data_IF_688205367850
#
_entry.id   IF_688205367850
#
_cell.length_a   1.000
_cell.length_b   1.000
_cell.length_c   1.000
_cell.angle_alpha   90.00
_cell.angle_beta   90.00
_cell.angle_gamma   90.00
#
_symmetry.space_group_name_H-M   'P 1'
#
loop_
_entity.id
_entity.type
_entity.pdbx_description
1 polymer ?
#
# COMPACT_ATOMS: atom_id res chain seq x y z
N UNK A 1 -20.76 -29.15 14.15
CA UNK A 1 -19.40 -28.67 13.09
C UNK A 1 -18.39 -29.10 14.46
N UNK A 2 -17.32 -29.62 14.57
CA UNK A 2 -16.36 -29.13 15.26
C UNK A 2 -15.26 -28.77 14.56
N UNK A 3 -14.77 -27.58 15.19
CA UNK A 3 -13.41 -26.49 14.60
C UNK A 3 -12.67 -27.77 14.29
N UNK A 4 -11.90 -27.25 13.42
CA UNK A 4 -10.50 -27.64 12.56
C UNK A 4 -9.88 -27.41 13.64
N UNK A 5 -9.01 -28.49 14.51
CA UNK A 5 -7.99 -28.30 15.21
C UNK A 5 -6.62 -28.66 14.01
N UNK A 6 -5.50 -27.12 13.96
CA UNK A 6 -4.64 -27.79 13.23
C UNK A 6 -3.35 -28.61 13.90
N UNK A 7 -2.81 -29.73 13.01
CA UNK A 7 -2.20 -30.51 13.99
C UNK A 7 -0.95 -29.63 14.34
N UNK A 8 -0.36 -30.70 15.28
CA UNK A 8 1.32 -30.33 15.60
C UNK A 8 2.02 -29.36 15.12
N UNK A 9 2.65 -29.54 13.78
CA UNK A 9 3.55 -29.23 13.37
C UNK A 9 3.21 -27.74 13.14
N UNK A 10 2.07 -27.48 12.40
CA UNK A 10 0.78 -25.98 12.24
C UNK A 10 0.80 -25.07 13.38
N UNK A 11 0.83 -25.83 14.40
CA UNK A 11 0.82 -25.10 15.58
C UNK A 11 1.50 -24.64 16.10
N UNK A 12 2.92 -25.32 16.39
CA UNK A 12 4.06 -24.88 16.31
C UNK A 12 4.81 -23.94 15.25
N UNK A 13 4.16 -24.09 13.86
CA UNK A 13 5.37 -22.83 13.07
C UNK A 13 4.07 -21.41 12.89
N UNK A 14 2.66 -21.83 13.51
CA UNK A 14 2.06 -20.24 13.55
C UNK A 14 2.29 -19.47 14.91
N UNK A 15 3.08 -20.65 16.08
CA UNK A 15 3.47 -20.12 16.97
C UNK A 15 4.89 -19.52 17.06
N UNK A 16 5.30 -20.00 16.23
CA UNK A 16 6.82 -19.36 15.30
C UNK A 16 6.57 -18.26 14.97
N UNK A 17 5.94 -17.94 13.97
CA UNK A 17 5.18 -16.76 13.31
C UNK A 17 5.24 -16.07 14.07
N UNK A 18 4.09 -16.08 14.92
CA UNK A 18 3.67 -15.19 15.82
C UNK A 18 4.87 -14.66 16.93
N UNK A 19 5.91 -15.39 17.25
CA UNK A 19 6.40 -14.66 18.16
C UNK A 19 7.82 -14.32 17.39
N UNK A 20 8.03 -14.53 16.07
CA UNK A 20 8.74 -13.85 15.31
C UNK A 20 7.96 -12.44 15.00
N UNK A 21 6.87 -12.14 14.66
CA UNK A 21 6.27 -11.09 14.60
C UNK A 21 5.83 -10.11 15.97
N UNK A 22 6.00 -10.40 16.95
CA UNK A 22 6.29 -10.59 18.08
C UNK A 22 7.64 -9.22 18.59
N UNK A 23 8.36 -10.49 18.36
CA UNK A 23 9.64 -10.25 18.20
C UNK A 23 10.45 -8.63 17.35
N UNK A 24 9.56 -8.93 15.89
CA UNK A 24 9.61 -7.54 15.17
C UNK A 24 8.93 -5.92 15.38
N UNK A 25 7.84 -6.63 16.31
CA UNK A 25 7.40 -5.55 16.65
C UNK A 25 7.82 -4.90 17.67
N UNK A 26 8.61 -5.19 18.79
CA UNK A 26 9.52 -4.97 19.59
C UNK A 26 10.41 -4.33 19.28
N UNK A 27 11.36 -4.72 18.53
CA UNK A 27 12.75 -4.21 17.43
C UNK A 27 12.18 -3.02 16.80
N UNK A 28 11.27 -2.78 16.42
CA UNK A 28 10.86 -1.52 15.78
C UNK A 28 10.55 -0.42 16.64
N UNK A 29 9.61 -0.94 17.67
CA UNK A 29 9.03 -0.01 18.77
C UNK A 29 10.57 0.55 19.12
N UNK A 30 11.45 -0.52 19.66
CA UNK A 30 12.64 -0.47 20.37
C UNK A 30 13.47 0.70 19.12
N UNK A 31 13.52 0.69 18.21
CA UNK A 31 14.37 1.58 17.41
C UNK A 31 13.73 2.51 16.85
N UNK A 32 12.09 2.76 17.10
CA UNK A 32 11.79 4.24 16.73
C UNK A 32 11.87 5.24 18.16
N UNK A 33 12.35 4.16 19.39
CA UNK A 33 12.96 4.89 20.21
C UNK A 33 14.22 6.16 20.12
N UNK A 34 14.78 5.23 19.95
CA UNK A 34 16.59 5.82 18.81
C UNK A 34 16.19 6.50 17.86
N UNK A 35 15.33 6.79 17.09
CA UNK A 35 15.39 7.52 16.10
C UNK A 35 14.32 8.76 16.54
N UNK A 36 13.72 8.80 17.45
CA UNK A 36 13.29 9.87 17.96
C UNK A 36 15.01 11.29 18.35
N UNK A 37 16.03 10.27 18.37
CA UNK A 37 17.13 11.21 17.93
C UNK A 37 17.77 11.32 16.68
N UNK A 38 17.56 13.22 16.36
CA UNK A 38 17.82 13.82 15.08
C UNK A 38 18.89 12.54 14.10
N UNK A 39 20.15 12.14 15.23
CA UNK A 39 21.36 11.66 14.93
C UNK A 39 21.18 10.15 13.74
N UNK A 40 20.67 9.80 14.78
CA UNK A 40 19.71 8.09 14.24
C UNK A 40 19.26 8.36 12.93
N UNK A 41 18.54 9.12 12.28
CA UNK A 41 18.22 9.07 11.15
C UNK A 41 19.41 9.61 9.90
N UNK A 42 20.61 10.25 10.30
CA UNK A 42 21.56 10.37 9.32
C UNK A 42 22.06 8.68 9.36
N UNK A 43 21.90 7.27 9.77
CA UNK A 43 22.31 6.46 9.75
C UNK A 43 21.86 5.35 8.90
N UNK A 44 20.42 5.89 8.57
CA UNK A 44 19.31 4.73 7.50
C UNK A 44 20.00 5.28 6.33
N UNK A 45 20.86 6.08 5.55
CA UNK A 45 21.32 5.90 4.39
C UNK A 45 22.29 4.87 4.01
N UNK A 46 23.32 4.06 5.51
CA UNK A 46 23.89 3.31 5.44
C UNK A 46 23.35 1.91 5.18
N UNK A 47 22.14 1.40 5.65
CA UNK A 47 21.36 0.81 6.10
C UNK A 47 21.66 -0.15 5.10
N UNK A 48 21.17 -0.22 3.63
CA UNK A 48 21.11 -0.89 2.71
C UNK A 48 22.76 -1.21 2.57
N UNK A 49 24.07 -0.59 2.83
CA UNK A 49 25.25 -0.87 2.98
C UNK A 49 25.30 -2.21 3.72
N UNK A 50 24.94 -2.05 4.64
CA UNK A 50 25.23 -2.88 6.03
C UNK A 50 24.57 -4.31 5.22
N UNK A 51 23.22 -4.40 5.29
CA UNK A 51 22.14 -4.89 5.37
C UNK A 51 23.08 -6.26 3.74
N UNK A 52 23.35 -5.77 2.71
CA UNK A 52 24.00 -6.44 1.68
C UNK A 52 25.25 -7.31 2.06
N UNK A 53 25.74 -6.82 3.32
CA UNK A 53 26.75 -7.55 4.27
C UNK A 53 26.13 -9.09 5.03
N UNK A 54 25.03 -9.05 5.80
CA UNK A 54 24.64 -9.78 6.20
C UNK A 54 24.15 -10.98 5.26
N UNK A 55 24.03 -12.33 6.22
CA UNK A 55 23.40 -13.25 5.61
C UNK A 55 21.65 -12.83 5.41
N UNK A 56 21.38 -13.68 4.21
CA UNK A 56 20.56 -13.16 3.59
C UNK A 56 18.78 -13.32 4.29
N UNK A 57 19.06 -14.31 5.48
CA UNK A 57 18.00 -14.25 6.30
C UNK A 57 17.97 -13.33 7.37
N UNK A 58 18.75 -12.48 7.15
CA UNK A 58 18.97 -11.39 8.43
C UNK A 58 18.63 -10.03 7.52
N UNK A 59 18.63 -9.74 6.17
CA UNK A 59 18.04 -8.74 5.37
C UNK A 59 16.67 -8.42 5.44
N UNK A 60 15.98 -9.31 6.04
CA UNK A 60 14.65 -8.75 6.17
C UNK A 60 13.27 -10.20 5.60
N UNK A 61 12.29 -9.95 5.67
CA UNK A 61 11.26 -11.41 5.84
C UNK A 61 11.26 -10.95 4.00
N UNK A 62 11.10 -10.46 3.63
CA UNK A 62 10.33 -9.61 2.26
C UNK A 62 11.37 -10.17 0.97
N UNK A 63 13.30 -9.93 1.39
CA UNK A 63 14.15 -9.91 0.40
C UNK A 63 14.00 -10.71 0.04
N UNK A 64 14.21 -12.08 -0.24
CA UNK A 64 14.39 -12.85 -1.17
C UNK A 64 12.76 -12.73 -1.94
N UNK A 65 11.98 -12.37 -1.48
CA UNK A 65 10.43 -12.51 -2.85
C UNK A 65 10.86 -11.35 -3.81
N UNK A 66 11.47 -9.95 -3.06
CA UNK A 66 11.56 -8.91 -3.80
C UNK A 66 12.84 -9.38 -4.90
N UNK A 67 14.00 -9.81 -4.01
CA UNK A 67 15.05 -10.17 -5.15
C UNK A 67 14.22 -11.02 -6.21
N UNK A 68 13.92 -12.19 -6.14
CA UNK A 68 13.30 -13.22 -6.87
C UNK A 68 12.33 -12.43 -7.62
N UNK A 69 11.07 -11.25 -7.51
CA UNK A 69 10.69 -10.81 -8.45
C UNK A 69 11.56 -9.27 -8.99
N UNK A 70 12.43 -8.85 -8.96
CA UNK A 70 13.01 -8.53 -9.85
C UNK A 70 14.05 -8.78 -10.67
N UNK A 71 14.45 -10.26 -10.48
CA UNK A 71 15.13 -11.27 -11.38
C UNK A 71 13.61 -11.48 -12.71
N UNK A 72 12.67 -11.73 -12.08
CA UNK A 72 11.40 -11.70 -13.18
C UNK A 72 11.33 -10.31 -13.52
N UNK A 73 11.43 -9.05 -13.34
CA UNK A 73 11.57 -7.87 -14.33
C UNK A 73 12.66 -7.97 -15.33
N UNK A 74 13.49 -8.88 -15.16
CA UNK A 74 14.93 -8.66 -16.26
C UNK A 74 15.89 -7.61 -15.57
N UNK A 75 16.22 -7.37 -14.11
CA UNK A 75 17.17 -6.93 -13.37
C UNK A 75 18.41 -7.52 -13.41
N UNK A 76 19.75 -7.42 -13.63
CA UNK A 76 20.77 -7.96 -12.82
C UNK A 76 20.79 -8.78 -11.75
N UNK A 77 21.38 -10.02 -11.22
CA UNK A 77 21.74 -10.22 -10.36
C UNK A 77 22.27 -9.35 -8.99
N UNK A 78 23.11 -8.82 -9.67
CA UNK A 78 23.70 -7.79 -8.60
C UNK A 78 22.94 -6.64 -8.35
N UNK A 79 22.06 -6.39 -9.21
CA UNK A 79 21.02 -4.84 -9.10
C UNK A 79 19.87 -5.40 -8.19
N UNK A 80 19.23 -6.69 -8.14
CA UNK A 80 18.32 -6.94 -7.74
C UNK A 80 18.52 -7.21 -6.12
N UNK A 81 19.91 -7.97 -5.82
CA UNK A 81 20.10 -7.73 -4.25
C UNK A 81 19.88 -6.20 -3.59
N UNK A 82 21.12 -5.44 -4.26
CA UNK A 82 21.22 -3.50 -3.93
C UNK A 82 19.47 -3.22 -3.48
N UNK A 83 19.15 -3.31 -4.69
CA UNK A 83 17.03 -2.85 -4.61
C UNK A 83 16.60 -3.52 -3.83
N UNK A 84 16.72 -5.09 -3.66
CA UNK A 84 16.41 -5.90 -2.16
C UNK A 84 16.73 -5.42 -1.16
N UNK A 85 17.71 -5.01 -1.18
CA UNK A 85 18.41 -4.65 0.27
C UNK A 85 17.57 -2.85 0.56
N UNK A 86 17.45 -1.62 -0.58
CA UNK A 86 16.90 -0.57 -0.37
C UNK A 86 15.26 -0.96 -0.12
N UNK A 87 15.11 -1.93 -0.68
CA UNK A 87 13.59 -2.03 -0.01
C UNK A 87 13.54 -2.48 1.19
N UNK A 88 14.17 -3.90 1.74
CA UNK A 88 14.06 -3.83 3.11
C UNK A 88 14.61 -3.00 3.95
N UNK A 89 15.23 -1.90 3.63
CA UNK A 89 15.58 -0.79 4.34
C UNK A 89 14.24 0.27 4.69
N UNK A 90 13.70 0.75 3.18
CA UNK A 90 12.44 1.70 3.21
C UNK A 90 11.54 1.01 4.08
N UNK A 91 11.05 -0.46 3.99
CA UNK A 91 9.90 -1.11 5.24
C UNK A 91 10.38 -0.74 6.07
N UNK A 92 11.84 -0.89 6.38
CA UNK A 92 11.70 -0.93 7.77
C UNK A 92 11.89 0.91 8.69
N UNK A 93 12.39 1.57 7.85
CA UNK A 93 12.27 2.78 7.91
C UNK A 93 10.31 3.41 8.01
N UNK A 94 9.71 3.01 7.26
CA UNK A 94 8.09 3.44 6.77
C UNK A 94 7.85 2.84 8.46
N UNK A 95 7.78 1.49 8.57
CA UNK A 95 7.76 0.67 10.32
C UNK A 95 7.67 1.37 11.18
N UNK A 96 9.19 2.24 11.10
CA UNK A 96 9.29 3.33 12.23
C UNK A 96 8.27 3.96 12.21
N UNK A 97 8.50 4.88 11.45
CA UNK A 97 7.85 6.15 11.13
C UNK A 97 6.68 6.17 11.85
N UNK A 98 5.53 4.99 11.39
CA UNK A 98 4.41 4.30 11.79
C UNK A 98 4.14 4.77 13.32
N UNK A 99 5.46 4.33 13.45
CA UNK A 99 5.44 4.27 15.22
C UNK A 99 5.40 5.40 16.00
N UNK A 100 6.08 6.39 15.15
CA UNK A 100 6.63 7.44 15.47
C UNK A 100 5.56 8.71 15.97
N UNK A 101 5.03 9.14 14.47
CA UNK A 101 4.06 9.24 14.03
C UNK A 101 3.13 9.87 14.87
N UNK A 102 2.09 9.10 15.32
CA UNK A 102 1.17 8.97 15.98
C UNK A 102 1.18 9.74 17.73
N UNK A 103 2.40 10.03 18.16
CA UNK A 103 2.92 10.52 18.75
C UNK A 103 3.78 11.37 19.14
N UNK A 104 3.93 12.28 18.16
CA UNK A 104 4.64 13.30 17.99
C UNK A 104 3.42 14.52 18.29
N UNK A 105 4.11 15.13 18.42
CA UNK A 105 3.31 16.74 18.69
C UNK A 105 2.72 17.04 17.56
N UNK A 106 1.09 17.62 17.27
CA UNK A 106 0.72 18.29 15.90
C UNK A 106 2.01 18.99 15.18
N UNK A 107 2.25 19.92 15.78
CA UNK A 107 3.34 21.08 14.86
C UNK A 107 4.66 20.40 14.29
N UNK A 108 5.44 19.37 15.00
CA UNK A 108 6.50 18.44 14.77
C UNK A 108 6.16 17.86 13.56
N UNK A 109 5.26 17.33 13.51
CA UNK A 109 4.37 16.69 12.68
C UNK A 109 4.11 17.40 10.77
N UNK A 110 3.68 18.16 11.71
CA UNK A 110 4.00 19.37 10.60
C UNK A 110 4.53 19.69 9.61
N UNK A 111 5.54 20.54 10.68
CA UNK A 111 7.10 20.24 9.95
C UNK A 111 8.03 19.62 9.39
N UNK A 112 7.52 18.31 9.83
CA UNK A 112 7.84 16.88 9.15
C UNK A 112 7.24 16.86 7.78
N UNK A 113 5.91 17.13 7.89
CA UNK A 113 4.89 16.88 6.44
C UNK A 113 5.41 18.00 5.49
N UNK A 114 5.67 19.03 5.60
CA UNK A 114 5.95 20.21 4.82
C UNK A 114 7.69 20.03 4.92
N UNK A 115 8.19 19.55 5.32
CA UNK A 115 9.68 18.85 4.68
C UNK A 115 9.14 17.88 3.57
N UNK A 116 8.47 17.21 3.21
CA UNK A 116 8.53 16.11 2.11
C UNK A 116 8.62 17.34 0.76
N UNK A 117 9.23 16.70 -0.35
CA UNK A 117 9.52 17.85 -1.54
C UNK A 117 7.73 17.44 -2.09
N UNK A 118 7.75 18.12 -2.83
CA UNK A 118 6.32 18.24 -3.60
C UNK A 118 6.40 18.24 -5.16
N UNK A 119 6.16 17.32 -5.83
CA UNK A 119 6.71 17.46 -7.28
C UNK A 119 5.45 17.19 -8.32
N UNK A 120 4.66 18.57 -8.71
CA UNK A 120 3.35 18.66 -9.58
C UNK A 120 3.60 19.63 -10.45
N UNK A 121 4.68 18.81 -11.54
CA UNK A 121 4.85 19.55 -12.90
C UNK A 121 3.82 20.63 -13.60
N UNK A 122 2.90 19.83 -13.43
CA UNK A 122 1.65 19.72 -14.55
C UNK A 122 0.19 20.85 -13.57
N UNK A 123 0.49 20.99 -12.45
CA UNK A 123 -0.04 21.50 -11.75
C UNK A 123 -1.78 20.94 -11.36
N UNK A 124 -1.46 19.60 -11.54
CA UNK A 124 -2.78 18.96 -10.93
C UNK A 124 -3.36 19.34 -9.89
N UNK A 125 -2.95 19.66 -8.39
CA UNK A 125 -3.41 19.48 -7.20
C UNK A 125 -4.19 20.99 -7.26
N UNK A 126 -4.31 21.91 -7.85
CA UNK A 126 -4.99 23.04 -7.74
C UNK A 126 -6.40 22.69 -8.39
N UNK A 127 -6.64 21.82 -9.24
CA UNK A 127 -7.76 21.55 -9.70
C UNK A 127 -8.42 20.63 -9.01
N UNK A 128 -8.10 19.84 -8.14
CA UNK A 128 -8.97 19.36 -7.06
C UNK A 128 -9.73 20.38 -5.86
N UNK A 129 -9.61 21.59 -5.80
CA UNK A 129 -10.08 22.60 -5.36
C UNK A 129 -11.75 22.53 -5.75
N UNK A 130 -12.23 22.46 -7.04
CA UNK A 130 -13.26 23.28 -8.00
C UNK A 130 -13.57 21.87 -8.45
N UNK A 131 -12.96 20.57 -8.17
CA UNK A 131 -13.73 19.63 -8.41
C UNK A 131 -13.72 18.41 -7.98
N UNK A 132 -15.04 17.76 -7.39
CA UNK A 132 -15.34 16.16 -6.74
C UNK A 132 -14.31 15.02 -7.60
N UNK A 133 -13.45 14.62 -6.99
CA UNK A 133 -11.93 14.14 -7.27
C UNK A 133 -11.74 12.74 -6.14
N UNK A 134 -11.38 11.64 -6.71
CA UNK A 134 -10.83 10.78 -5.55
C UNK A 134 -9.10 10.78 -5.83
N UNK A 135 -8.72 11.10 -4.72
CA UNK A 135 -7.28 10.62 -4.89
C UNK A 135 -6.72 9.64 -4.65
N UNK A 136 -6.13 8.72 -5.23
CA UNK A 136 -5.54 7.30 -5.90
C UNK A 136 -4.37 7.62 -5.47
N UNK A 137 -4.03 7.00 -4.01
CA UNK A 137 -2.71 6.65 -3.83
C UNK A 137 -2.07 5.47 -4.44
N UNK A 138 -0.88 5.59 -4.26
CA UNK A 138 -0.29 3.83 -4.67
C UNK A 138 0.39 3.79 -3.30
N UNK A 139 0.67 2.67 -2.93
CA UNK A 139 1.29 2.13 -1.81
C UNK A 139 3.11 1.68 -1.77
N UNK A 140 3.67 3.30 -2.22
CA UNK A 140 4.72 3.31 -2.28
C UNK A 140 5.59 4.42 -1.39
N UNK A 141 6.46 4.30 -1.20
CA UNK A 141 7.70 4.98 0.55
C UNK A 141 6.79 4.96 1.23
N UNK A 142 6.66 6.18 2.10
CA UNK A 142 5.58 6.39 3.00
C UNK A 142 5.10 6.83 2.83
N UNK A 143 3.73 5.88 1.90
CA UNK A 143 2.47 6.06 1.84
C UNK A 143 1.08 6.88 2.65
N UNK A 144 1.80 6.38 4.28
CA UNK A 144 0.82 7.38 5.39
C UNK A 144 1.20 8.55 5.45
N UNK A 145 2.75 9.07 4.62
CA UNK A 145 2.92 10.54 4.61
C UNK A 145 2.19 10.92 3.59
N UNK A 146 2.29 10.24 2.43
CA UNK A 146 2.12 10.92 1.72
C UNK A 146 0.25 11.32 1.40
N UNK A 147 -0.80 10.67 2.09
CA UNK A 147 -1.93 11.21 2.58
C UNK A 147 -1.67 12.21 4.02
N UNK A 148 -1.04 12.43 4.42
CA UNK A 148 -0.72 13.36 5.75
C UNK A 148 -0.10 14.62 4.99
N UNK A 149 0.95 14.31 3.60
CA UNK A 149 0.92 15.43 2.96
C UNK A 149 0.08 16.23 2.35
N UNK A 150 -0.83 15.51 1.64
CA UNK A 150 -2.46 15.71 0.72
C UNK A 150 -3.27 16.79 1.36
N UNK A 151 -3.38 16.05 2.87
CA UNK A 151 -4.25 16.33 3.84
C UNK A 151 -3.52 18.27 4.25
N UNK A 152 -2.39 18.17 4.97
CA UNK A 152 -1.87 19.67 4.93
C UNK A 152 -1.71 20.70 4.12
N UNK A 153 -1.70 20.03 2.37
CA UNK A 153 -1.36 21.13 1.21
C UNK A 153 -3.23 21.37 1.35
N UNK A 154 -3.87 21.17 1.65
CA UNK A 154 -5.45 21.64 1.33
C UNK A 154 -5.92 22.47 1.59
N UNK A 155 -5.64 24.28 1.50
CA UNK A 155 -5.27 25.45 1.92
C UNK A 155 -6.83 25.98 2.78
N UNK A 156 -7.98 24.98 2.58
CA UNK A 156 -8.92 25.53 3.58
C UNK A 156 -10.10 24.29 3.86
N UNK A 157 -10.54 24.08 5.05
CA UNK A 157 -10.99 23.04 5.88
C UNK A 157 -11.97 22.29 4.95
N UNK A 158 -11.57 21.03 4.88
CA UNK A 158 -11.94 20.26 4.15
C UNK A 158 -12.72 18.62 5.06
N UNK A 159 -13.48 18.17 4.58
CA UNK A 159 -13.74 16.51 4.92
C UNK A 159 -12.58 15.33 4.21
N UNK A 160 -12.32 15.02 4.97
CA UNK A 160 -11.47 13.63 4.12
C UNK A 160 -11.52 12.46 4.62
N UNK A 161 -12.15 11.51 3.61
CA UNK A 161 -13.10 9.99 3.52
C UNK A 161 -11.91 9.49 3.26
N UNK A 162 -11.30 8.07 4.04
CA UNK A 162 -10.16 7.62 3.86
C UNK A 162 -10.83 5.73 4.40
N UNK A 163 -10.89 5.43 3.21
CA UNK A 163 -11.38 3.99 3.40
C UNK A 163 -10.10 2.60 3.47
N UNK A 164 -9.97 2.43 4.60
CA UNK A 164 -8.33 1.84 4.98
C UNK A 164 -8.96 -0.13 5.11
N UNK A 165 -8.49 -0.86 4.44
CA UNK A 165 -8.33 -2.51 4.49
C UNK A 165 -8.33 -2.84 5.91
N UNK A 166 -7.53 -3.00 6.96
CA UNK A 166 -7.27 -3.32 8.07
C UNK A 166 -8.02 -2.13 9.18
N UNK A 167 -9.25 -1.60 8.69
CA UNK A 167 -9.94 -0.94 9.84
C UNK A 167 -9.56 -1.20 11.53
N UNK A 168 -9.26 -2.60 11.48
CA UNK A 168 -9.20 -2.72 13.09
C UNK A 168 -8.30 -2.69 13.77
N UNK A 169 -7.04 -2.35 12.77
CA UNK A 169 -5.77 -1.86 13.48
C UNK A 169 -5.80 -0.42 13.84
N UNK A 170 -5.68 -0.31 15.55
CA UNK A 170 -5.99 0.88 16.16
C UNK A 170 -5.07 1.87 15.96
N UNK A 171 -3.46 1.32 15.48
CA UNK A 171 -2.38 2.20 14.88
C UNK A 171 -2.69 2.92 14.22
N UNK A 172 -2.89 2.13 12.71
CA UNK A 172 -3.61 3.17 11.61
C UNK A 172 -4.45 4.17 11.72
N UNK A 173 -5.55 3.84 12.39
CA UNK A 173 -7.03 4.57 12.94
C UNK A 173 -6.27 6.16 13.59
N UNK A 174 -5.91 5.66 14.34
CA UNK A 174 -4.42 6.99 15.44
C UNK A 174 -3.82 7.59 14.69
N UNK A 175 -3.16 7.19 14.04
CA UNK A 175 -2.22 7.91 12.66
C UNK A 175 -2.89 8.80 12.09
N UNK A 176 -4.27 8.23 11.15
CA UNK A 176 -4.96 8.99 10.35
C UNK A 176 -5.83 10.14 11.29
N UNK A 177 -6.10 9.75 12.44
CA UNK A 177 -7.17 10.73 13.05
C UNK A 177 -6.19 11.61 13.49
N UNK A 178 -5.11 11.51 13.54
CA UNK A 178 -4.25 12.79 14.53
C UNK A 178 -3.88 13.75 13.12
N UNK A 179 -4.53 13.63 12.05
CA UNK A 179 -4.37 14.75 10.87
C UNK A 179 -4.97 15.71 11.19
N UNK A 180 -6.22 15.11 12.11
CA UNK A 180 -7.36 16.66 12.18
C UNK A 180 -6.90 17.47 12.64
N UNK A 181 -5.82 17.28 13.59
CA UNK A 181 -5.11 18.58 14.13
C UNK A 181 -4.76 19.90 12.98
N UNK A 182 -4.75 19.17 11.60
CA UNK A 182 -4.54 20.37 10.47
C UNK A 182 -5.56 21.20 10.48
N UNK A 183 -6.64 20.91 11.71
CA UNK A 183 -7.74 22.14 10.89
C UNK A 183 -9.10 21.14 9.99
N UNK A 184 -8.58 19.82 9.56
CA UNK A 184 -9.86 19.42 8.69
C UNK A 184 -10.42 18.10 9.42
N UNK A 185 -11.32 17.43 8.74
CA UNK A 185 -12.00 16.66 9.15
C UNK A 185 -11.77 15.27 8.93
N UNK A 186 -11.33 14.11 9.45
CA UNK A 186 -11.13 12.89 8.48
C UNK A 186 -12.03 11.93 9.01
N UNK A 187 -12.92 11.52 8.15
CA UNK A 187 -12.99 10.00 8.66
C UNK A 187 -12.88 9.09 7.77
N UNK A 188 -12.57 8.00 8.65
CA UNK A 188 -11.96 6.41 8.01
C UNK A 188 -12.82 5.38 8.41
N UNK A 189 -13.40 4.91 6.85
CA UNK A 189 -14.28 4.11 6.89
C UNK A 189 -13.76 2.50 6.62
N UNK A 190 -14.37 1.44 7.62
CA UNK A 190 -14.01 0.07 6.80
C UNK A 190 -14.17 -0.04 5.01
N UNK A 191 -12.91 -0.18 4.19
CA UNK A 191 -13.26 -0.23 3.15
C UNK A 191 -14.07 -1.80 2.77
N UNK A 192 -14.32 -2.58 3.93
CA UNK A 192 -14.93 -4.22 4.13
C UNK A 192 -16.08 -4.00 3.90
N UNK A 193 -16.69 -2.98 4.62
CA UNK A 193 -17.97 -2.45 5.19
C UNK A 193 -19.05 -2.95 3.65
N UNK A 194 -20.14 -3.32 3.86
CA UNK A 194 -21.23 -3.20 2.67
C UNK A 194 -21.53 -1.78 2.52
N UNK A 195 -21.47 -0.78 2.87
CA UNK A 195 -22.10 0.39 3.25
C UNK A 195 -21.13 1.67 2.30
N UNK A 196 -19.78 1.41 2.68
CA UNK A 196 -18.78 1.81 2.14
C UNK A 196 -18.37 2.62 1.15
N UNK A 197 -18.84 1.75 -0.06
CA UNK A 197 -19.21 2.09 -1.48
C UNK A 197 -20.33 3.24 -1.72
N UNK A 198 -20.99 3.50 -0.77
CA UNK A 198 -22.29 4.66 -0.64
C UNK A 198 -21.95 5.50 0.28
N UNK A 199 -21.77 5.58 1.64
CA UNK A 199 -21.03 6.54 1.98
C UNK A 199 -19.47 7.37 1.13
N UNK A 200 -18.68 6.92 0.40
CA UNK A 200 -18.10 7.48 -0.14
C UNK A 200 -18.72 8.11 -1.43
N UNK A 201 -19.64 7.45 -2.42
CA UNK A 201 -20.69 7.82 -2.93
C UNK A 201 -21.45 9.71 -2.53
N UNK A 202 -21.82 9.31 -1.29
CA UNK A 202 -22.33 10.56 -0.61
C UNK A 202 -21.15 11.63 0.03
N UNK A 203 -20.36 11.16 -0.09
CA UNK A 203 -19.20 12.17 0.22
C UNK A 203 -18.63 13.19 -0.69
N UNK A 204 -18.30 12.43 -1.72
CA UNK A 204 -18.51 12.67 -3.22
C UNK A 204 -19.19 13.84 -3.82
N UNK A 205 -20.30 13.48 -3.34
CA UNK A 205 -21.57 14.73 -3.90
C UNK A 205 -21.64 15.67 -3.46
N UNK A 206 -21.25 15.65 -1.57
CA UNK A 206 -20.68 17.11 -0.74
C UNK A 206 -19.39 18.12 -0.60
N UNK A 207 -18.76 17.27 -1.61
CA UNK A 207 -17.66 17.79 -2.37
C UNK A 207 -17.02 17.30 -1.51
N UNK A 208 -16.71 16.61 -0.67
CA UNK A 208 -15.92 15.83 0.37
C UNK A 208 -14.67 15.88 -0.49
N UNK A 209 -13.56 15.52 0.05
CA UNK A 209 -12.20 14.67 -0.76
C UNK A 209 -12.07 13.11 -0.09
N UNK A 210 -11.43 12.75 -1.35
CA UNK A 210 -11.85 11.05 -0.82
C UNK A 210 -10.23 10.60 -1.30
N UNK A 211 -9.75 9.61 -0.33
CA UNK A 211 -8.10 8.95 -0.21
C UNK A 211 -8.51 8.02 -0.76
N UNK A 212 -7.99 7.11 -1.38
CA UNK A 212 -7.94 5.31 -1.88
C UNK A 212 -6.61 5.55 -2.09
N UNK A 213 -6.33 4.11 -1.69
CA UNK A 213 -5.34 3.27 -2.07
C UNK A 213 -5.89 2.03 -2.94
N UNK A 214 -5.43 1.78 -4.20
CA UNK A 214 -5.77 1.33 -5.41
C UNK A 214 -5.16 0.02 -5.52
N UNK A 215 -3.79 0.18 -5.61
CA UNK A 215 -2.81 -0.77 -6.05
C UNK A 215 -2.96 -1.88 -4.69
N UNK A 216 -3.90 -2.72 -4.23
CA UNK A 216 -4.12 -3.89 -4.12
C UNK A 216 -4.48 -5.06 -4.97
N UNK A 217 -3.55 -6.11 -4.18
CA UNK A 217 -4.07 -7.92 -5.47
C UNK A 217 -5.47 -7.67 -4.83
N UNK A 218 -5.94 -8.25 -5.67
CA UNK A 218 -7.00 -9.10 -5.30
C UNK A 218 -7.86 -10.00 -4.43
N UNK A 219 -6.37 -10.84 -4.05
CA UNK A 219 -7.00 -11.37 -2.80
C UNK A 219 -5.34 -11.27 -2.17
N UNK A 220 -5.46 -11.16 -0.71
CA UNK A 220 -4.18 -10.99 0.04
C UNK A 220 -4.32 -12.27 1.51
N UNK A 221 -3.69 -12.53 1.45
CA UNK A 221 -3.58 -13.91 2.20
C UNK A 221 -4.79 -14.71 2.57
N UNK A 222 -5.24 -14.95 1.54
CA UNK A 222 -6.55 -16.39 1.44
C UNK A 222 -8.00 -14.89 1.23
N UNK A 223 -7.76 -13.88 1.44
CA UNK A 223 -9.10 -12.84 1.78
C UNK A 223 -9.00 -12.31 0.47
N UNK A 224 -10.18 -12.34 -0.08
CA UNK A 224 -10.45 -11.17 -0.93
C UNK A 224 -10.54 -9.83 -0.78
N UNK A 225 -9.78 -8.90 -1.64
CA UNK A 225 -9.93 -7.71 -1.47
C UNK A 225 -11.24 -7.05 -2.15
N UNK A 226 -11.80 -7.52 -3.38
CA UNK A 226 -13.01 -6.84 -4.14
C UNK A 226 -13.28 -7.50 -5.22
N UNK A 227 -13.88 -6.81 -6.26
CA UNK A 227 -13.81 -7.33 -7.39
C UNK A 227 -12.71 -7.65 -8.73
N UNK A 228 -12.35 -8.55 -9.23
CA UNK A 228 -10.96 -8.29 -10.49
C UNK A 228 -11.53 -7.28 -11.18
N UNK A 229 -10.29 -6.42 -12.12
CA UNK A 229 -10.45 -5.94 -13.12
C UNK A 229 -9.16 -6.69 -13.80
N UNK A 230 -9.44 -7.16 -15.21
CA UNK A 230 -7.98 -7.68 -16.25
C UNK A 230 -7.62 -6.50 -16.20
N UNK A 231 -6.02 -6.66 -16.10
CA UNK A 231 -5.04 -5.20 -16.95
C UNK A 231 -3.58 -6.29 -17.44
N UNK A 232 -2.94 -5.36 -17.07
CA UNK A 232 -1.66 -5.85 -17.28
C UNK A 232 -0.42 -5.18 -16.36
N UNK A 233 0.74 -5.80 -15.90
CA UNK A 233 1.34 -5.68 -15.00
C UNK A 233 2.88 -5.49 -15.14
N UNK A 234 3.80 -4.97 -15.60
CA UNK A 234 4.93 -5.47 -16.03
C UNK A 234 5.08 -6.29 -17.23
N UNK A 235 4.13 -6.18 -18.46
CA UNK A 235 3.94 -6.35 -19.47
C UNK A 235 3.54 -8.24 -19.28
N UNK A 236 2.89 -8.34 -18.19
CA UNK A 236 2.22 -9.69 -17.99
C UNK A 236 0.43 -9.74 -17.47
N UNK A 237 -0.27 -10.25 -17.82
CA UNK A 237 -1.39 -10.18 -17.32
C UNK A 237 -1.64 -10.14 -16.35
N UNK A 238 -2.61 -9.43 -15.73
CA UNK A 238 -2.57 -9.73 -14.13
C UNK A 238 -3.99 -8.75 -13.91
N UNK A 239 -4.46 -8.76 -12.25
CA UNK A 239 -5.43 -8.28 -11.87
C UNK A 239 -5.39 -7.43 -11.23
N UNK A 240 -6.25 -6.52 -11.32
CA UNK A 240 -6.50 -5.63 -10.33
C UNK A 240 -7.95 -5.14 -8.97
N UNK A 241 -7.97 -4.53 -8.22
CA UNK A 241 -9.18 -4.37 -7.74
C UNK A 241 -10.20 -3.29 -8.51
N UNK A 242 -11.28 -3.75 -8.76
CA UNK A 242 -12.50 -2.54 -9.62
C UNK A 242 -12.56 -1.52 -8.92
N UNK A 243 -12.73 -1.70 -7.92
CA UNK A 243 -13.23 -0.17 -6.85
C UNK A 243 -12.84 1.26 -7.40
N UNK A 244 -11.95 1.50 -6.74
CA UNK A 244 -11.76 3.03 -7.08
C UNK A 244 -11.99 4.02 -8.61
N UNK A 245 -11.53 3.11 -9.71
CA UNK A 245 -12.01 3.78 -11.03
C UNK A 245 -13.21 3.54 -11.23
N UNK A 246 -13.86 2.28 -10.78
CA UNK A 246 -15.85 1.93 -10.95
C UNK A 246 -16.54 3.26 -10.73
N UNK A 247 -16.07 3.53 -9.12
CA UNK A 247 -16.59 4.48 -8.54
C UNK A 247 -16.52 5.90 -8.88
N UNK A 248 -15.04 6.02 -9.53
CA UNK A 248 -14.84 7.69 -10.32
C UNK A 248 -15.54 7.81 -11.50
N UNK A 249 -15.93 6.37 -12.03
CA UNK A 249 -16.74 6.79 -13.39
C UNK A 249 -18.42 6.85 -13.14
N UNK A 250 -18.69 5.99 -12.36
CA UNK A 250 -19.93 5.96 -11.81
C UNK A 250 -20.39 7.54 -10.97
N UNK A 251 -19.38 7.77 -10.52
CA UNK A 251 -19.74 9.35 -9.74
C UNK A 251 -19.59 10.28 -10.85
N UNK A 252 -18.84 10.46 -12.01
CA UNK A 252 -18.56 11.31 -13.18
C UNK A 252 -17.71 12.27 -12.31
N UNK A 253 -16.48 11.52 -11.66
CA UNK A 253 -15.48 12.35 -10.75
C UNK A 253 -14.18 11.98 -11.55
N UNK A 254 -13.37 13.23 -11.63
CA UNK A 254 -12.25 13.06 -11.90
C UNK A 254 -10.91 12.13 -10.90
N UNK A 255 -10.21 11.33 -11.51
CA UNK A 255 -9.30 10.47 -10.65
C UNK A 255 -7.71 11.77 -10.72
N UNK A 256 -7.34 11.96 -9.41
CA UNK A 256 -5.89 12.25 -9.21
C UNK A 256 -4.87 11.01 -8.65
N UNK A 257 -3.91 10.46 -9.65
CA UNK A 257 -2.62 9.60 -9.28
C UNK A 257 -1.76 10.35 -8.17
N UNK A 258 -1.56 9.48 -7.35
CA UNK A 258 -0.23 10.55 -6.73
C UNK A 258 0.30 8.95 -5.68
N UNK A 259 2.45 9.14 -5.72
CA UNK A 259 2.97 8.28 -4.65
C UNK A 259 3.70 8.91 -3.81
N UNK A 260 4.56 8.05 -3.16
CA UNK A 260 5.63 8.63 -2.56
C UNK A 260 7.06 8.08 -2.73
N UNK A 261 7.90 8.78 -2.66
CA UNK A 261 9.24 7.75 -2.88
C UNK A 261 9.78 8.57 -1.69
N UNK A 262 10.43 7.44 -1.21
CA UNK A 262 10.98 7.63 0.38
C UNK A 262 12.27 8.21 0.35
N UNK A 263 12.89 8.90 1.22
CA UNK A 263 14.34 9.22 1.51
C UNK A 263 14.90 8.61 2.60
N UNK A 264 15.68 7.33 2.55
CA UNK A 264 16.59 6.89 3.59
C UNK A 264 16.78 7.93 4.54
N UNK A 265 16.17 8.16 6.08
CA UNK A 265 17.03 9.32 6.69
C UNK A 265 16.20 10.79 6.29
N UNK A 266 15.38 10.95 4.92
CA UNK A 266 15.04 11.86 4.71
C UNK A 266 13.55 12.29 4.94
N UNK A 267 12.88 13.13 4.36
CA UNK A 267 11.56 13.62 4.18
C UNK A 267 11.01 12.60 3.00
N UNK A 268 11.83 12.64 1.57
CA UNK A 268 11.14 11.95 0.58
C UNK A 268 10.19 12.94 0.10
N UNK A 269 9.71 12.24 -1.18
CA UNK A 269 9.30 13.29 -2.54
C UNK A 269 8.10 12.91 -2.57
N UNK A 270 6.55 13.83 -2.18
CA UNK A 270 5.25 13.13 -3.11
C UNK A 270 5.25 13.66 -4.50
N UNK A 271 5.01 13.03 -5.00
CA UNK A 271 4.85 13.06 -6.54
C UNK A 271 3.44 12.99 -6.85
N UNK A 272 2.54 14.17 -7.38
CA UNK A 272 1.51 13.54 -8.46
C UNK A 272 1.61 13.29 -9.79
N UNK A 273 1.38 11.93 -9.76
CA UNK A 273 1.18 11.30 -11.07
C UNK A 273 1.11 11.63 -12.40
N UNK A 274 -0.37 12.18 -11.72
CA UNK A 274 -1.36 11.68 -13.22
C UNK A 274 -2.72 12.38 -12.98
N UNK A 275 -3.45 13.19 -13.51
CA UNK A 275 -4.69 13.96 -13.64
C UNK A 275 -5.57 12.60 -14.53
N UNK A 276 -6.38 11.80 -14.26
CA UNK A 276 -7.54 10.90 -15.08
C UNK A 276 -8.74 11.36 -15.22
N UNK A 277 -8.73 12.43 -16.64
CA UNK A 277 -10.02 12.81 -16.54
C UNK A 277 -11.43 11.90 -16.81
N UNK A 278 -12.61 12.17 -16.22
CA UNK A 278 -13.65 11.26 -15.64
C UNK A 278 -13.65 10.41 -17.75
N UNK A 279 -14.10 9.41 -17.62
CA UNK A 279 -14.55 8.55 -18.71
C UNK A 279 -15.08 7.21 -18.59
N UNK A 280 -15.12 6.20 -19.14
CA UNK A 280 -15.64 4.83 -18.96
C UNK A 280 -14.59 4.23 -17.71
N UNK A 281 -15.34 3.45 -17.25
CA UNK A 281 -14.45 2.64 -15.91
C UNK A 281 -13.30 2.22 -16.89
N UNK A 282 -13.46 1.05 -17.60
CA UNK A 282 -11.97 -0.07 -18.51
C UNK A 282 -10.94 1.29 -18.96
N UNK A 283 -11.23 2.23 -19.50
CA UNK A 283 -10.49 3.32 -19.97
C UNK A 283 -9.75 4.06 -18.71
N UNK A 284 -10.39 4.56 -17.84
CA UNK A 284 -9.86 5.22 -16.58
C UNK A 284 -8.62 3.80 -15.55
N UNK A 285 -9.05 2.85 -15.47
CA UNK A 285 -8.53 1.69 -14.82
C UNK A 285 -7.22 1.55 -15.99
N UNK A 286 -7.49 1.58 -17.43
CA UNK A 286 -5.90 1.22 -18.34
C UNK A 286 -5.19 2.23 -17.89
N UNK A 287 -5.93 3.90 -17.50
CA UNK A 287 -4.85 4.99 -17.65
C UNK A 287 -4.04 4.87 -16.23
N UNK A 288 -4.88 4.37 -15.12
CA UNK A 288 -4.42 4.43 -13.91
C UNK A 288 -3.59 3.15 -13.87
N UNK A 289 -3.47 1.97 -14.54
CA UNK A 289 -2.54 0.93 -14.15
C UNK A 289 -1.15 1.14 -15.02
N UNK A 290 -1.45 1.65 -16.27
CA UNK A 290 -0.14 2.16 -17.26
C UNK A 290 0.86 3.44 -16.58
N UNK A 291 -0.02 4.45 -15.58
CA UNK A 291 0.47 5.21 -14.89
C UNK A 291 0.74 4.98 -13.60
N UNK A 292 0.60 3.98 -13.19
CA UNK A 292 1.36 3.19 -11.78
C UNK A 292 2.45 2.47 -12.06
N UNK A 293 2.48 1.54 -13.10
CA UNK A 293 3.43 1.08 -13.47
C UNK A 293 4.51 1.85 -13.80
N UNK A 294 4.47 2.61 -14.68
CA UNK A 294 5.35 3.48 -15.09
C UNK A 294 6.46 4.36 -13.51
N UNK A 295 5.38 4.62 -12.84
CA UNK A 295 5.83 5.33 -11.80
C UNK A 295 6.57 4.71 -10.59
N UNK A 296 6.17 2.93 -10.74
CA UNK A 296 7.07 2.09 -9.87
C UNK A 296 8.19 1.36 -10.60
N UNK A 297 8.00 1.22 -12.04
CA UNK A 297 9.27 0.58 -12.75
C UNK A 297 10.62 1.85 -12.93
N UNK A 298 10.09 3.40 -12.21
CA UNK A 298 11.22 4.08 -11.91
C UNK A 298 11.86 4.13 -11.04
N UNK A 299 11.57 3.21 -9.80
CA UNK A 299 11.53 3.02 -8.56
C UNK A 299 11.47 2.28 -7.73
N UNK A 300 11.03 0.63 -8.32
CA UNK A 300 10.26 -0.66 -7.29
C UNK A 300 10.63 -1.19 -6.27
N UNK A 301 11.86 -0.28 -5.74
CA UNK A 301 11.97 -0.52 -4.10
C UNK A 301 10.97 -0.04 -3.29
N UNK A 302 10.74 0.87 -3.51
CA UNK A 302 9.62 2.03 -2.58
C UNK A 302 7.98 1.65 -3.10
N UNK A 303 7.72 0.30 -3.65
CA UNK A 303 6.37 -0.10 -3.83
C UNK A 303 6.07 -1.27 -3.02
N UNK A 304 5.53 -1.18 -2.16
CA UNK A 304 4.68 -2.09 -0.82
C UNK A 304 4.98 -3.43 -1.61
N UNK A 305 4.15 -3.83 -2.18
CA UNK A 305 3.64 -4.61 -2.79
C UNK A 305 4.30 -5.62 -3.94
N UNK A 306 5.83 -5.10 -4.04
CA UNK A 306 6.54 -5.74 -4.66
C UNK A 306 7.38 -7.03 -4.20
N UNK A 307 7.28 -7.30 -3.01
CA UNK A 307 7.48 -8.76 -2.55
C UNK A 307 6.27 -9.98 -2.51
N UNK A 308 5.08 -9.12 -3.50
CA UNK A 308 4.11 -10.35 -3.33
C UNK A 308 3.43 -9.53 -4.65
N UNK A 309 4.47 -9.23 -5.77
CA UNK A 309 3.90 -9.03 -7.35
C UNK A 309 3.26 -10.41 -7.84
N UNK A 310 3.47 -11.90 -7.24
CA UNK A 310 2.69 -12.87 -7.94
C UNK A 310 1.17 -13.03 -7.59
N UNK A 311 0.60 -12.01 -6.92
CA UNK A 311 -0.59 -11.82 -6.25
C UNK A 311 -1.07 -10.97 -6.97
N UNK A 312 -0.56 -10.28 -7.79
CA UNK A 312 -1.56 -9.36 -9.21
C UNK A 312 -1.50 -10.67 -10.29
N UNK A 313 -0.94 -11.64 -10.58
CA UNK A 313 -1.36 -12.25 -11.93
C UNK A 313 -2.36 -12.90 -11.78
N UNK A 314 -2.59 -13.53 -12.73
CA UNK A 314 -3.52 -14.50 -13.42
C UNK A 314 -2.72 -15.89 -12.94
N UNK A 315 -3.17 -16.50 -12.49
CA UNK A 315 -3.20 -17.97 -12.43
C UNK A 315 -2.81 -18.93 -13.71
N UNK A 316 -2.27 -18.63 -14.56
CA UNK A 316 -2.10 -19.82 -15.70
C UNK A 316 -2.59 -20.80 -15.69
N UNK A 317 -3.77 -21.37 -15.68
CA UNK A 317 -4.62 -22.20 -15.83
C UNK A 317 -3.67 -23.46 -16.77
N UNK A 318 -2.55 -24.26 -16.08
CA UNK A 318 -1.91 -25.15 -16.96
C UNK A 318 -3.25 -26.23 -17.23
N UNK A 319 -2.61 -26.27 -18.78
CA UNK A 319 -3.54 -27.64 -19.21
C UNK A 319 -3.51 -28.93 -18.96
N UNK A 320 -2.75 -29.01 -17.64
CA UNK A 320 -3.05 -30.26 -17.19
C UNK A 320 -4.29 -30.39 -15.96
N UNK A 321 -4.68 -28.95 -15.60
CA UNK A 321 -6.26 -29.53 -14.61
C UNK A 321 -7.07 -29.75 -15.18
N UNK A 322 -6.83 -29.73 -16.51
CA UNK A 322 -8.15 -30.34 -17.45
C UNK A 322 -7.94 -31.86 -17.53
N UNK A 323 -7.26 -32.82 -16.93
CA UNK A 323 -7.23 -34.02 -17.42
C UNK A 323 -7.00 -34.57 -15.95
N UNK A 324 -6.68 -33.99 -14.97
CA UNK A 324 -6.81 -34.71 -13.93
C UNK A 324 -8.20 -34.38 -13.06
N UNK A 325 -9.12 -34.54 -14.02
CA UNK A 325 -10.43 -34.77 -13.38
C UNK A 325 -10.33 -36.51 -12.39
N UNK A 326 -9.93 -36.14 -11.11
CA UNK A 326 -10.39 -36.44 -9.94
C UNK A 326 -12.13 -36.75 -10.11
N UNK A 327 -12.59 -37.97 -10.48
CA UNK A 327 -14.04 -38.11 -10.39
C UNK A 327 -14.44 -38.51 -9.03
N UNK A 328 -15.55 -37.45 -8.13
CA UNK A 328 -16.65 -38.21 -7.43
C UNK A 328 -16.04 -38.75 -5.64
N UNK A 329 -14.73 -37.86 -5.52
CA UNK A 329 -14.79 -38.67 -3.76
C UNK A 329 -15.08 -37.62 -3.04
N UNK A 330 -15.54 -36.39 -3.31
CA UNK A 330 -16.19 -35.89 -2.16
C UNK A 330 -17.99 -35.51 -2.16
N UNK A 331 -18.87 -36.78 -2.95
CA UNK A 331 -20.16 -36.68 -2.78
C UNK A 331 -20.90 -37.95 -2.53
N UNK A 332 -20.26 -38.17 -1.38
CA UNK A 332 -20.81 -39.77 -0.17
C UNK A 332 -20.20 -39.33 0.93
N UNK A 333 -20.62 -38.41 1.70
CA UNK A 333 -21.35 -38.01 3.35
C UNK A 333 -22.01 -37.55 3.57
N UNK A 334 -23.38 -37.61 3.00
CA UNK A 334 -24.47 -37.03 3.60
C UNK A 334 -25.43 -37.94 4.16
N UNK A 335 -25.59 -37.41 4.91
CA UNK A 335 -26.79 -38.51 5.82
C UNK A 335 -26.28 -39.89 6.40
N UNK A 336 -26.20 -39.57 7.70
CA UNK A 336 -26.38 -40.83 9.10
C UNK A 336 -26.81 -39.90 10.16
#
# INVERSE_FOLDING_TARGET
MTPFRPGWPIRRWLWWMRCKAGLRARLVKGLALIFRLKVAHRCLPLLPAVLLRLPSAWRGPDYNACRQNFELLGLEPRACRLVACRYSAIQLQCAIYQVLYPRDYPERLRAWIRAIAWNDPQQHWPRTRVRSTIIVLAHTGEYWMAVACMIERCPAPKRFIIPIWNFNDPLTRRSLKSLEAFGHCVDILDSNAPKTALAIARALKRGDQVIIFADLPVSFGGVRSGEPVDGHLFGRAAQFVKGPMFLAAKMKCDVLLAGHRAELGGCGELHVIRWITRAAAPDMQAQWARAMESFIAEAPEHWFYLSRLEAFYQRQKTSDEKSSGLPGLLQRRGLG
#
